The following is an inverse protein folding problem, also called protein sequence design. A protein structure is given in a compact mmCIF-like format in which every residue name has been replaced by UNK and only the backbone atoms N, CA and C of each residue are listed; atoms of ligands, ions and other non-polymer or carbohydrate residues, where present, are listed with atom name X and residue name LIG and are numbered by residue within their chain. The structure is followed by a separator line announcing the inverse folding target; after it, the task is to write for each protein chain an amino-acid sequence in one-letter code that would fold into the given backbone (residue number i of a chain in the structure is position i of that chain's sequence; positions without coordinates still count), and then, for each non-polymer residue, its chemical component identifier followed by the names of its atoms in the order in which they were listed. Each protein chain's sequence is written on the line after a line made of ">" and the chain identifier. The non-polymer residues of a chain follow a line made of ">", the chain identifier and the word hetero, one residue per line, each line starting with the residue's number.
data_IF_167409385777
#
_entry.id   IF_167409385777
#
_cell.length_a   1.000
_cell.length_b   1.000
_cell.length_c   1.000
_cell.angle_alpha   90.00
_cell.angle_beta   90.00
_cell.angle_gamma   90.00
#
_symmetry.space_group_name_H-M   'P 1'
#
loop_
_entity.id
_entity.type
_entity.pdbx_description
1 polymer ?
#
# COMPACT_ATOMS: atom_id res chain seq x y z
N UNK A 1 5.17 -23.22 -11.16
CA UNK A 1 4.83 -22.97 -10.15
C UNK A 1 5.73 -21.17 -9.81
N UNK A 2 4.79 -19.87 -9.86
CA UNK A 2 5.43 -18.68 -9.57
C UNK A 2 5.86 -18.53 -8.15
N UNK A 3 6.66 -18.71 -7.63
CA UNK A 3 7.66 -18.97 -6.55
C UNK A 3 6.73 -17.95 -5.21
N UNK A 4 6.59 -17.75 -4.50
CA UNK A 4 6.07 -16.72 -3.62
C UNK A 4 6.67 -15.54 -3.59
N UNK A 5 7.08 -14.28 -4.46
CA UNK A 5 7.71 -13.47 -4.87
C UNK A 5 7.80 -12.70 -3.51
N UNK A 6 6.62 -12.76 -2.18
CA UNK A 6 6.77 -11.93 -1.20
C UNK A 6 7.08 -12.76 0.39
N UNK A 7 7.45 -13.54 0.40
CA UNK A 7 8.32 -14.71 0.98
C UNK A 7 9.53 -14.96 1.01
N UNK A 8 9.95 -15.04 -0.27
CA UNK A 8 11.33 -14.74 -0.76
C UNK A 8 12.18 -13.70 -0.81
N UNK A 9 11.20 -12.33 -0.79
CA UNK A 9 11.88 -11.54 -0.56
C UNK A 9 11.85 -10.89 1.31
N UNK A 10 11.40 -11.32 1.99
CA UNK A 10 10.70 -10.89 2.89
C UNK A 10 11.97 -11.84 4.02
N UNK A 11 12.27 -12.92 3.48
CA UNK A 11 13.82 -13.81 4.04
C UNK A 11 14.80 -13.26 3.27
N UNK A 12 15.19 -12.84 2.22
CA UNK A 12 15.93 -12.61 1.43
C UNK A 12 16.32 -11.08 2.11
N UNK A 13 15.90 -10.57 2.76
CA UNK A 13 15.44 -8.36 3.10
C UNK A 13 15.81 -9.23 4.68
N UNK A 14 15.43 -9.81 5.11
CA UNK A 14 16.21 -10.36 6.71
C UNK A 14 17.81 -10.82 6.72
N UNK A 15 17.85 -11.81 5.93
CA UNK A 15 19.57 -12.16 5.43
C UNK A 15 20.54 -11.08 5.14
N UNK A 16 20.05 -9.91 4.09
CA UNK A 16 21.11 -9.15 3.72
C UNK A 16 21.51 -7.89 4.90
N UNK A 17 20.21 -7.89 5.77
CA UNK A 17 20.13 -6.87 7.06
C UNK A 17 21.19 -7.12 7.89
N UNK A 18 20.85 -8.79 8.35
CA UNK A 18 21.72 -9.68 9.30
C UNK A 18 23.03 -9.26 8.72
N UNK A 19 23.47 -9.53 7.29
CA UNK A 19 24.63 -9.86 6.89
C UNK A 19 25.11 -7.86 7.09
N UNK A 20 24.49 -7.69 6.56
CA UNK A 20 25.17 -6.11 6.84
C UNK A 20 25.25 -5.89 8.50
N UNK A 21 24.58 -6.16 8.84
CA UNK A 21 25.12 -6.05 10.46
C UNK A 21 26.24 -6.25 11.37
N UNK A 22 26.09 -7.52 11.04
CA UNK A 22 27.55 -8.38 11.22
C UNK A 22 28.92 -8.18 10.99
N UNK A 23 28.72 -7.46 9.29
CA UNK A 23 29.90 -6.64 8.82
C UNK A 23 29.96 -5.16 9.08
N UNK A 24 29.24 -4.89 10.48
CA UNK A 24 29.23 -3.56 10.19
C UNK A 24 28.93 -1.92 9.25
N UNK A 25 28.05 -2.86 7.92
CA UNK A 25 27.84 -2.07 6.79
C UNK A 25 26.76 -1.15 7.16
N UNK A 26 26.51 -0.52 6.18
CA UNK A 26 25.29 0.59 6.44
C UNK A 26 23.79 -0.47 5.78
N UNK A 27 23.02 -0.48 6.08
CA UNK A 27 22.09 -1.22 5.67
C UNK A 27 21.32 -0.03 4.12
N UNK A 28 21.30 -1.02 3.21
CA UNK A 28 20.97 0.03 1.72
C UNK A 28 19.48 0.41 1.84
N UNK A 29 19.44 1.17 1.09
CA UNK A 29 17.88 1.53 1.13
C UNK A 29 17.20 0.71 -0.60
N UNK A 30 15.93 0.09 0.34
CA UNK A 30 15.29 -0.98 -0.46
C UNK A 30 14.59 -0.57 -1.35
N UNK A 31 13.42 0.51 -0.69
CA UNK A 31 12.79 1.27 -1.11
C UNK A 31 12.23 2.65 -0.74
N UNK A 32 12.02 3.59 -1.23
CA UNK A 32 11.51 4.80 -1.26
C UNK A 32 9.90 5.47 -1.76
N UNK A 33 9.23 5.32 -0.84
CA UNK A 33 7.59 5.48 -1.26
C UNK A 33 7.91 7.16 -1.85
N UNK A 34 7.15 7.72 -2.55
CA UNK A 34 6.91 8.79 -3.16
C UNK A 34 5.60 9.62 -3.10
N UNK A 35 5.29 10.08 -2.54
CA UNK A 35 3.79 10.72 -2.53
C UNK A 35 3.96 12.10 -3.47
N UNK A 36 3.80 11.42 -4.55
CA UNK A 36 3.98 12.58 -5.86
C UNK A 36 2.83 14.04 -6.03
N UNK A 37 1.93 13.70 -5.31
CA UNK A 37 0.80 14.64 -5.03
C UNK A 37 -0.37 14.33 -4.43
N UNK A 38 -0.95 15.24 -3.61
CA UNK A 38 -1.98 15.21 -3.00
C UNK A 38 -3.38 15.40 -3.68
N UNK A 39 -3.04 16.28 -5.05
CA UNK A 39 -4.36 15.89 -5.78
C UNK A 39 -4.48 14.84 -6.35
N UNK A 40 -6.24 14.65 -6.50
CA UNK A 40 -6.97 13.84 -7.21
C UNK A 40 -8.13 14.03 -8.18
N UNK A 41 -8.32 12.94 -9.23
CA UNK A 41 -9.29 13.52 -9.82
C UNK A 41 -10.92 12.85 -9.22
N UNK A 42 -10.56 11.52 -7.72
CA UNK A 42 -11.85 10.86 -7.89
C UNK A 42 -11.99 11.80 -6.66
N UNK A 43 -13.02 11.36 -5.93
CA UNK A 43 -14.09 11.94 -4.68
C UNK A 43 -14.33 11.02 -3.41
N UNK A 44 -13.75 9.85 -3.79
CA UNK A 44 -14.41 8.72 -2.68
C UNK A 44 -14.47 9.29 -0.98
N UNK A 45 -15.62 9.16 -1.08
CA UNK A 45 -16.26 9.35 0.55
C UNK A 45 -15.48 8.87 1.72
N UNK A 46 -14.60 8.00 1.75
CA UNK A 46 -13.22 7.65 2.47
C UNK A 46 -12.29 8.09 2.26
N UNK A 47 -11.74 8.85 1.63
CA UNK A 47 -10.47 9.20 1.71
C UNK A 47 -10.01 10.52 2.29
N UNK A 48 -9.02 10.09 3.18
CA UNK A 48 -8.60 11.07 4.01
C UNK A 48 -7.73 12.06 3.71
N UNK A 49 -7.07 11.93 2.35
CA UNK A 49 -6.40 13.52 2.02
C UNK A 49 -6.99 14.13 1.79
N UNK A 50 -6.11 15.51 2.35
CA UNK A 50 -6.11 16.60 1.74
C UNK A 50 -6.44 17.24 0.71
N UNK A 51 -7.08 17.45 -0.05
CA UNK A 51 -6.66 18.00 -1.71
C UNK A 51 -6.42 19.20 -1.74
N UNK A 52 -5.27 19.70 -1.24
CA UNK A 52 -4.53 20.42 -1.35
C UNK A 52 -4.35 20.55 -2.85
N UNK A 53 -3.09 21.55 -3.28
CA UNK A 53 -3.05 21.37 -4.57
C UNK A 53 -1.54 21.56 -5.05
N UNK A 54 -0.62 20.65 -3.97
CA UNK A 54 0.28 20.13 -3.78
C UNK A 54 1.02 19.14 -4.75
N UNK A 55 2.16 19.47 -5.45
CA UNK A 55 2.66 18.38 -6.62
C UNK A 55 3.98 17.94 -6.18
N UNK A 56 5.02 17.07 -6.19
CA UNK A 56 6.54 17.21 -6.48
C UNK A 56 7.16 17.25 -7.73
N UNK A 57 7.79 18.17 -7.58
CA UNK A 57 8.38 18.77 -8.47
C UNK A 57 9.33 17.65 -9.32
N UNK A 58 9.76 17.77 -10.80
CA UNK A 58 10.23 16.65 -11.44
C UNK A 58 11.41 16.25 -10.87
N UNK A 59 12.27 17.79 -10.83
CA UNK A 59 13.93 17.38 -10.74
C UNK A 59 13.81 17.22 -8.62
N UNK A 60 13.23 17.08 -7.69
CA UNK A 60 13.28 16.18 -6.76
C UNK A 60 12.82 14.37 -7.21
N UNK A 61 11.98 14.33 -7.95
CA UNK A 61 11.93 12.72 -7.75
C UNK A 61 13.16 12.35 -8.67
N UNK A 62 13.91 13.24 -9.87
CA UNK A 62 15.31 13.00 -10.03
C UNK A 62 16.23 12.80 -9.16
N UNK A 63 16.35 13.83 -8.48
CA UNK A 63 17.28 13.61 -7.62
C UNK A 63 17.22 12.61 -5.88
N UNK A 64 16.22 11.95 -6.15
CA UNK A 64 15.65 10.80 -5.20
C UNK A 64 16.20 9.33 -6.16
N UNK A 65 15.50 9.59 -7.38
CA UNK A 65 16.21 8.07 -7.93
C UNK A 65 18.04 7.84 -8.00
N UNK A 66 18.16 9.46 -8.35
CA UNK A 66 19.86 9.44 -8.55
C UNK A 66 20.42 8.81 -7.06
N UNK A 67 19.84 9.46 -5.69
CA UNK A 67 20.47 9.03 -4.70
C UNK A 67 20.33 8.00 -4.09
N UNK A 68 19.00 7.29 -4.38
CA UNK A 68 18.72 5.71 -4.31
C UNK A 68 18.37 4.99 -5.36
N UNK A 69 19.35 4.74 -6.41
CA UNK A 69 19.11 4.07 -7.88
C UNK A 69 18.99 2.77 -7.90
N UNK A 70 19.55 2.04 -6.64
CA UNK A 70 18.79 0.45 -6.09
C UNK A 70 17.69 0.23 -5.77
N UNK A 71 17.09 1.67 -5.59
CA UNK A 71 15.88 0.84 -4.62
C UNK A 71 14.67 1.17 -5.67
N UNK A 72 13.40 0.22 -5.09
CA UNK A 72 12.55 0.62 -5.87
C UNK A 72 11.49 1.60 -5.40
N UNK A 73 11.36 2.24 -6.63
CA UNK A 73 10.73 3.95 -6.17
C UNK A 73 9.30 3.30 -6.32
N UNK A 74 8.43 3.58 -5.25
CA UNK A 74 7.13 3.38 -5.09
C UNK A 74 6.28 4.79 -5.43
N UNK A 75 5.63 5.11 -6.43
CA UNK A 75 5.19 6.17 -6.36
C UNK A 75 3.77 5.98 -6.05
N UNK A 76 3.05 6.98 -5.41
CA UNK A 76 1.64 6.79 -5.23
C UNK A 76 1.34 8.50 -4.54
N UNK A 77 0.07 8.51 -3.85
CA UNK A 77 0.00 9.74 -3.56
C UNK A 77 -1.58 10.22 -3.30
N UNK A 78 -2.18 10.92 -3.90
CA UNK A 78 -3.45 11.23 -4.20
C UNK A 78 -4.01 10.54 -5.52
N UNK A 79 -3.69 11.14 -6.98
CA UNK A 79 -3.42 10.47 -7.74
C UNK A 79 -2.52 10.33 -9.00
N UNK A 80 -1.53 9.40 -9.08
CA UNK A 80 0.01 10.47 -9.99
C UNK A 80 -0.45 10.03 -11.01
N UNK A 81 -1.30 9.76 -11.68
CA UNK A 81 -1.93 10.39 -13.47
C UNK A 81 -2.16 11.58 -13.76
N UNK A 82 -2.63 12.19 -12.61
CA UNK A 82 -2.89 13.79 -12.82
C UNK A 82 -2.00 14.57 -13.17
N UNK A 83 -0.76 13.87 -12.71
CA UNK A 83 0.91 14.46 -12.48
C UNK A 83 1.39 14.47 -14.04
N UNK A 84 0.85 15.23 -14.89
CA UNK A 84 1.26 15.50 -16.64
C UNK A 84 2.71 14.79 -16.93
N UNK A 85 3.89 15.27 -16.26
CA UNK A 85 4.92 14.52 -16.68
C UNK A 85 5.43 13.32 -15.95
N UNK A 86 4.54 12.55 -15.07
CA UNK A 86 5.30 11.42 -14.64
C UNK A 86 4.95 10.56 -15.20
N UNK A 87 3.68 10.23 -16.04
CA UNK A 87 3.75 8.83 -16.93
C UNK A 87 5.11 9.16 -17.94
N UNK A 88 4.97 9.88 -19.08
CA UNK A 88 6.48 10.28 -19.52
C UNK A 88 7.83 9.98 -18.86
N UNK A 89 7.85 10.64 -18.24
CA UNK A 89 9.33 10.31 -17.22
C UNK A 89 9.79 8.88 -16.54
N UNK A 90 8.33 8.17 -16.08
CA UNK A 90 8.21 6.58 -15.96
C UNK A 90 8.99 5.82 -17.24
N UNK A 91 8.24 6.20 -18.56
CA UNK A 91 8.35 5.19 -19.96
C UNK A 91 9.74 5.45 -19.78
N UNK A 92 10.83 7.16 -19.99
CA UNK A 92 11.58 7.28 -20.32
C UNK A 92 12.97 6.79 -19.40
N UNK A 93 12.41 6.59 -17.99
CA UNK A 93 13.45 6.39 -16.95
C UNK A 93 13.22 4.46 -17.02
N UNK A 94 13.58 3.45 -17.96
CA UNK A 94 13.92 2.31 -17.89
C UNK A 94 14.44 1.36 -17.41
N UNK A 95 15.71 2.00 -16.59
CA UNK A 95 16.36 1.40 -15.94
C UNK A 95 15.98 1.49 -14.43
N UNK A 96 15.13 2.19 -13.91
CA UNK A 96 14.38 2.30 -12.68
C UNK A 96 13.45 1.28 -12.35
N UNK A 97 13.09 0.60 -11.19
CA UNK A 97 12.32 -0.19 -10.60
C UNK A 97 10.92 0.63 -10.16
N UNK A 98 10.25 0.93 -11.30
CA UNK A 98 8.97 1.84 -10.45
C UNK A 98 7.62 0.55 -10.03
N UNK A 99 7.48 1.22 -8.80
CA UNK A 99 5.80 0.55 -8.15
C UNK A 99 4.94 1.48 -8.32
N UNK A 100 3.78 1.78 -8.59
CA UNK A 100 2.76 2.57 -8.85
C UNK A 100 1.38 1.98 -8.18
N UNK A 101 0.61 2.86 -7.42
CA UNK A 101 -0.26 2.65 -6.82
C UNK A 101 -1.21 4.03 -7.82
N UNK A 102 -2.39 3.27 -8.13
CA UNK A 102 -3.10 4.35 -9.08
C UNK A 102 -4.87 4.37 -8.77
N UNK A 103 -6.01 5.37 -9.23
CA UNK A 103 -6.80 4.56 -9.60
C UNK A 103 -7.27 4.20 -10.59
N UNK A 104 -6.44 3.93 -11.76
CA UNK A 104 -6.13 3.49 -13.33
C UNK A 104 -7.24 4.19 -13.77
N UNK A 105 -7.43 5.41 -13.68
CA UNK A 105 -8.81 5.76 -14.99
C UNK A 105 -7.90 6.51 -16.25
N UNK A 106 -6.55 6.81 -15.60
CA UNK A 106 -5.75 7.05 -17.31
C UNK A 106 -4.89 5.29 -17.30
N UNK A 107 -4.71 5.25 -18.12
CA UNK A 107 -4.07 4.13 -18.76
C UNK A 107 -2.33 4.37 -18.30
N UNK A 108 -1.72 3.26 -16.99
CA UNK A 108 -1.10 3.64 -16.47
C UNK A 108 0.23 3.34 -17.34
N UNK A 109 1.60 3.49 -17.21
CA UNK A 109 2.66 2.96 -18.05
C UNK A 109 2.87 2.32 -18.15
N UNK A 110 3.62 1.43 -19.13
CA UNK A 110 4.24 -0.01 -19.30
C UNK A 110 5.80 0.04 -18.82
N UNK A 111 5.99 0.83 -18.30
CA UNK A 111 7.74 1.08 -17.54
C UNK A 111 7.43 0.68 -15.70
N UNK A 112 6.89 0.20 -15.76
CA UNK A 112 6.03 -0.81 -13.99
C UNK A 112 6.69 -1.82 -13.79
N UNK A 113 7.38 -2.00 -12.51
CA UNK A 113 7.36 -3.72 -11.70
C UNK A 113 6.00 -3.98 -11.29
N UNK A 114 5.78 -3.19 -10.58
CA UNK A 114 4.26 -3.88 -9.62
C UNK A 114 3.10 -2.84 -10.35
N UNK A 115 1.97 -2.74 -9.78
CA UNK A 115 0.97 -2.20 -10.22
C UNK A 115 0.13 -2.25 -9.54
N UNK A 116 -1.09 -1.58 -8.98
CA UNK A 116 -1.69 -1.57 -7.39
C UNK A 116 -3.16 -0.43 -8.16
N UNK A 117 -3.78 -1.34 -7.91
CA UNK A 117 -4.89 -0.58 -9.13
C UNK A 117 -5.82 -0.40 -7.39
N UNK A 118 -6.96 0.61 -7.61
CA UNK A 118 -8.22 0.55 -6.34
C UNK A 118 -9.27 0.53 -6.83
N UNK A 119 -10.14 -0.82 -6.63
CA UNK A 119 -11.17 -0.96 -6.80
C UNK A 119 -12.03 -1.85 -5.80
N UNK A 120 -13.22 -0.75 -5.23
CA UNK A 120 -13.71 -0.95 -3.62
C UNK A 120 -15.06 -1.54 -4.31
N UNK A 121 -15.63 -1.52 -5.60
CA UNK A 121 -17.00 -2.66 -5.94
C UNK A 121 -16.90 -3.10 -7.39
N UNK A 122 -17.74 -4.09 -7.29
CA UNK A 122 -17.57 -5.14 -8.54
C UNK A 122 -18.89 -4.84 -9.17
N UNK A 123 -20.24 -3.90 -8.63
CA UNK A 123 -21.30 -2.83 -9.10
C UNK A 123 -20.67 -2.00 -9.46
N UNK A 124 -21.10 -1.36 -11.11
CA UNK A 124 -20.13 -0.68 -11.87
C UNK A 124 -21.16 0.94 -11.40
N UNK A 125 -22.36 1.44 -11.35
CA UNK A 125 -23.11 2.04 -10.51
C UNK A 125 -22.83 2.85 -8.92
N UNK A 126 -22.28 1.35 -8.79
CA UNK A 126 -21.67 1.67 -7.17
C UNK A 126 -20.90 2.18 -7.07
N UNK A 127 -19.65 1.76 -7.48
CA UNK A 127 -18.35 2.23 -7.95
C UNK A 127 -18.30 3.02 -8.06
N UNK A 128 -19.02 3.65 -8.89
CA UNK A 128 -18.85 5.35 -9.92
C UNK A 128 -19.64 5.92 -8.60
N UNK A 129 -20.20 5.40 -7.69
CA UNK A 129 -20.77 6.63 -6.92
C UNK A 129 -19.92 7.03 -5.83
N UNK A 130 -19.27 5.24 -5.18
CA UNK A 130 -18.24 5.75 -4.23
C UNK A 130 -16.90 6.54 -4.49
N UNK A 131 -16.48 6.39 -5.91
CA UNK A 131 -15.59 7.55 -6.29
C UNK A 131 -15.61 8.49 -7.24
N UNK A 132 -17.22 9.39 -7.31
CA UNK A 132 -17.96 10.23 -7.64
C UNK A 132 -17.44 10.83 -9.09
N UNK A 133 -17.33 9.42 -9.68
CA UNK A 133 -17.06 9.91 -11.49
C UNK A 133 -17.30 8.83 -12.04
N UNK A 134 -17.98 8.96 -13.51
CA UNK A 134 -18.33 7.40 -13.85
C UNK A 134 -16.83 6.93 -14.75
N UNK A 135 -15.70 5.92 -13.69
CA UNK A 135 -14.86 5.36 -14.30
C UNK A 135 -14.45 3.72 -14.64
N UNK A 136 -15.82 2.93 -13.46
CA UNK A 136 -15.46 1.50 -13.48
C UNK A 136 -14.90 0.87 -15.01
N UNK A 137 -15.73 1.12 -15.66
CA UNK A 137 -15.34 0.52 -17.25
C UNK A 137 -14.08 0.51 -17.84
N UNK A 138 -13.37 2.19 -17.61
CA UNK A 138 -12.07 2.06 -17.92
C UNK A 138 -10.69 1.58 -16.68
N UNK A 139 -11.16 1.63 -15.85
CA UNK A 139 -10.46 0.89 -14.43
C UNK A 139 -10.44 -0.91 -14.73
N UNK A 140 -11.65 -1.28 -14.99
CA UNK A 140 -11.91 -2.69 -14.98
C UNK A 140 -11.02 -3.06 -16.76
N UNK A 141 -11.60 -2.06 -17.33
CA UNK A 141 -10.16 -2.39 -18.82
C UNK A 141 -9.03 -2.38 -18.64
N UNK A 142 -8.77 -1.45 -17.69
CA UNK A 142 -6.70 -1.27 -17.36
C UNK A 142 -6.74 -2.46 -16.70
N UNK A 143 -7.15 -2.70 -15.71
CA UNK A 143 -6.89 -4.14 -14.35
C UNK A 143 -6.72 -5.18 -15.38
N UNK A 144 -7.73 -5.41 -16.32
CA UNK A 144 -7.84 -6.54 -17.56
C UNK A 144 -6.45 -7.05 -17.99
N UNK A 145 -6.23 -5.28 -18.52
CA UNK A 145 -5.15 -5.48 -19.96
C UNK A 145 -3.56 -5.34 -18.96
N UNK A 146 -3.63 -4.72 -17.82
CA UNK A 146 -1.86 -5.01 -17.10
C UNK A 146 -1.83 -5.85 -16.19
N UNK A 147 -2.82 -6.59 -15.95
CA UNK A 147 -2.71 -8.19 -14.71
C UNK A 147 -1.72 -8.93 -15.84
N UNK A 148 -2.20 -8.92 -16.83
CA UNK A 148 -1.53 -9.83 -18.20
C UNK A 148 0.23 -9.61 -18.71
N UNK A 149 0.00 -8.47 -18.28
CA UNK A 149 1.59 -7.87 -18.64
C UNK A 149 2.59 -7.77 -17.47
N UNK A 150 1.99 -7.48 -16.11
CA UNK A 150 3.14 -6.89 -14.86
C UNK A 150 2.17 -7.57 -13.73
N UNK A 151 3.04 -7.93 -12.93
CA UNK A 151 2.18 -7.63 -11.62
C UNK A 151 1.28 -7.21 -10.75
N UNK A 152 0.39 -7.71 -11.05
CA UNK A 152 -1.04 -6.24 -10.95
C UNK A 152 -1.55 -6.55 -9.27
N UNK A 153 -2.13 -6.13 -8.65
CA UNK A 153 -3.10 -6.15 -7.82
C UNK A 153 -4.51 -5.53 -7.42
N UNK A 154 -5.21 -5.50 -7.04
CA UNK A 154 -6.32 -5.06 -6.60
C UNK A 154 -5.81 -4.42 -5.18
N UNK A 155 -6.66 -3.44 -4.84
CA UNK A 155 -7.19 -2.83 -3.31
C UNK A 155 -8.70 -2.68 -2.81
N UNK A 156 -9.41 -2.70 -2.10
CA UNK A 156 -10.43 -2.69 -1.70
C UNK A 156 -10.17 -1.95 -0.18
N UNK A 157 -11.07 -0.77 0.37
CA UNK A 157 -10.79 -0.45 1.25
C UNK A 157 -12.05 -0.91 2.24
N UNK A 158 -12.11 -1.42 2.83
CA UNK A 158 -13.17 -1.99 4.08
C UNK A 158 -13.88 -0.81 4.94
N UNK A 159 -15.30 -0.69 4.33
CA UNK A 159 -15.93 0.36 5.11
C UNK A 159 -17.59 0.09 5.54
N UNK A 160 -18.34 0.35 5.79
CA UNK A 160 -19.92 -0.31 6.50
C UNK A 160 -20.07 -0.51 4.85
N UNK A 161 -20.04 0.50 4.04
CA UNK A 161 -20.81 0.11 2.69
C UNK A 161 -19.97 -0.67 1.76
N UNK A 162 -18.74 -1.36 2.03
CA UNK A 162 -18.29 -2.13 1.23
C UNK A 162 -17.89 -3.37 1.84
N UNK A 163 -17.38 -3.68 2.94
CA UNK A 163 -17.48 -4.93 3.19
C UNK A 163 -17.70 -5.84 3.07
N UNK A 164 -19.47 -6.05 2.86
CA UNK A 164 -20.52 -6.88 2.65
C UNK A 164 -20.39 -7.83 1.63
N UNK A 165 -20.00 -7.12 0.25
CA UNK A 165 -20.01 -7.71 -0.58
C UNK A 165 -18.19 -7.77 -1.29
N UNK A 166 -17.62 -7.69 -0.26
CA UNK A 166 -16.03 -8.31 -0.25
C UNK A 166 -15.79 -9.39 -1.19
N UNK A 167 -16.87 -10.57 -0.68
CA UNK A 167 -16.74 -12.30 -1.30
C UNK A 167 -17.15 -12.33 -2.70
N UNK A 168 -17.97 -11.29 -3.40
CA UNK A 168 -18.66 -11.14 -4.76
C UNK A 168 -17.41 -10.36 -5.67
N UNK A 169 -17.30 -9.16 -4.77
CA UNK A 169 -15.58 -7.96 -4.98
C UNK A 169 -14.42 -9.43 -5.84
N UNK A 170 -14.29 -10.38 -4.71
CA UNK A 170 -13.33 -11.64 -4.88
C UNK A 170 -13.81 -12.14 -6.17
N UNK A 171 -14.74 -12.66 -6.21
CA UNK A 171 -15.12 -14.21 -7.31
C UNK A 171 -15.40 -13.11 -8.51
N UNK A 172 -15.80 -11.67 -8.74
CA UNK A 172 -15.74 -10.64 -10.15
C UNK A 172 -14.00 -11.01 -10.50
N UNK A 173 -13.03 -10.40 -9.28
CA UNK A 173 -11.51 -9.90 -9.78
C UNK A 173 -10.77 -11.71 -10.17
N UNK A 174 -11.76 -12.46 -9.72
CA UNK A 174 -10.98 -13.63 -9.78
C UNK A 174 -11.36 -14.14 -11.51
N UNK A 175 -12.87 -14.21 -11.78
CA UNK A 175 -13.35 -14.48 -13.26
C UNK A 175 -12.81 -13.16 -13.85
N UNK A 176 -12.98 -12.21 -13.99
CA UNK A 176 -12.57 -11.27 -15.00
C UNK A 176 -11.66 -10.78 -15.27
N UNK A 177 -10.40 -11.08 -14.25
CA UNK A 177 -8.89 -10.92 -14.31
C UNK A 177 -8.02 -11.87 -14.07
N UNK A 178 -8.25 -13.20 -14.85
CA UNK A 178 -7.44 -14.79 -13.85
C UNK A 178 -5.84 -14.78 -13.94
N UNK A 179 -5.44 -13.35 -14.45
CA UNK A 179 -3.75 -12.67 -14.49
C UNK A 179 -3.35 -12.51 -13.14
N UNK A 180 -4.87 -11.76 -12.28
CA UNK A 180 -4.58 -10.82 -11.08
C UNK A 180 -3.67 -11.53 -10.25
N UNK A 181 -2.65 -10.78 -9.86
CA UNK A 181 -1.70 -11.54 -8.76
C UNK A 181 -2.13 -11.34 -6.90
N UNK A 182 -3.01 -10.62 -6.78
CA UNK A 182 -3.44 -10.57 -5.61
C UNK A 182 -5.01 -9.13 -5.41
N UNK A 183 -6.09 -9.72 -4.33
CA UNK A 183 -7.13 -8.54 -4.22
C UNK A 183 -6.53 -8.89 -2.65
N UNK A 184 -6.23 -6.89 -2.61
CA UNK A 184 -5.98 -6.76 -0.66
C UNK A 184 -7.21 -5.94 -0.50
N UNK A 185 -7.74 -6.52 1.10
CA UNK A 185 -8.37 -5.66 1.94
C UNK A 185 -7.49 -5.17 2.92
N UNK A 186 -7.90 -3.63 2.61
CA UNK A 186 -7.55 -2.24 3.75
C UNK A 186 -8.19 -2.01 4.99
N UNK A 187 -8.27 -1.65 5.64
CA UNK A 187 -9.03 -1.40 6.79
C UNK A 187 -9.14 0.34 6.67
N UNK A 188 -10.34 0.92 6.49
CA UNK A 188 -10.52 2.48 6.88
C UNK A 188 -9.63 3.01 7.75
N UNK A 189 -8.63 4.00 7.06
CA UNK A 189 -7.86 5.06 7.68
C UNK A 189 -8.29 6.27 8.69
N UNK A 190 -9.86 6.67 8.47
CA UNK A 190 -10.42 7.38 8.97
C UNK A 190 -10.60 7.14 10.32
N UNK A 191 -11.57 8.20 11.26
CA UNK A 191 -11.78 8.34 12.18
C UNK A 191 -13.57 8.31 12.52
N UNK A 192 -14.16 8.71 10.99
CA UNK A 192 -15.23 8.70 10.78
C UNK A 192 -16.35 7.99 11.18
N UNK A 193 -16.99 8.13 12.20
CA UNK A 193 -18.26 6.96 12.52
C UNK A 193 -18.80 6.35 11.36
N UNK A 194 -19.85 6.97 10.57
CA UNK A 194 -20.29 7.04 9.28
C UNK A 194 -19.71 5.77 8.13
N UNK A 195 -18.42 5.64 8.20
CA UNK A 195 -17.63 5.00 7.43
C UNK A 195 -16.96 3.54 7.90
N UNK A 196 -16.57 4.14 9.36
CA UNK A 196 -16.13 3.01 10.29
C UNK A 196 -16.65 1.56 10.80
N UNK A 197 -16.22 0.48 10.60
CA UNK A 197 -17.34 -0.73 10.72
C UNK A 197 -17.51 -0.63 12.40
N UNK A 198 -18.57 -0.81 12.78
CA UNK A 198 -19.39 -0.71 13.99
C UNK A 198 -18.63 -2.16 14.47
N UNK A 199 -18.79 -2.31 15.51
CA UNK A 199 -18.17 -3.71 16.39
C UNK A 199 -19.21 -4.97 15.91
N UNK A 200 -20.40 -4.79 16.09
CA UNK A 200 -21.12 -5.70 15.25
C UNK A 200 -20.95 -6.16 13.89
N UNK A 201 -20.61 -5.37 12.57
CA UNK A 201 -20.21 -5.03 11.89
C UNK A 201 -18.47 -5.69 11.31
N UNK A 202 -17.80 -5.33 12.64
CA UNK A 202 -16.37 -6.52 12.81
C UNK A 202 -16.70 -8.17 13.31
N UNK A 203 -18.35 -8.21 13.91
CA UNK A 203 -17.83 -9.56 14.16
C UNK A 203 -18.52 -10.11 13.17
N UNK A 204 -19.45 -9.61 12.72
CA UNK A 204 -20.02 -10.19 11.48
C UNK A 204 -19.12 -10.91 10.15
N UNK A 205 -18.43 -9.38 9.72
CA UNK A 205 -17.04 -9.89 8.90
C UNK A 205 -16.03 -10.95 9.28
N UNK A 206 -15.63 -11.02 10.52
CA UNK A 206 -15.04 -12.05 11.15
C UNK A 206 -15.60 -13.68 11.29
N UNK A 207 -16.70 -13.53 11.65
CA UNK A 207 -17.22 -14.59 11.28
C UNK A 207 -18.23 -15.01 10.17
N UNK A 208 -18.09 -14.70 9.47
CA UNK A 208 -19.04 -14.88 8.23
C UNK A 208 -18.61 -14.37 6.91
N UNK A 209 -17.98 -13.17 6.59
CA UNK A 209 -17.72 -12.87 5.36
C UNK A 209 -16.17 -12.97 5.67
N UNK A 210 -15.05 -13.23 6.24
CA UNK A 210 -13.76 -13.58 6.45
C UNK A 210 -13.51 -14.93 6.08
N UNK A 211 -14.22 -15.99 6.83
CA UNK A 211 -13.98 -17.47 6.37
C UNK A 211 -14.48 -17.92 4.32
N UNK A 212 -15.26 -17.07 4.03
CA UNK A 212 -15.73 -16.72 2.63
C UNK A 212 -14.98 -16.43 1.54
N UNK A 213 -14.19 -15.05 1.86
CA UNK A 213 -12.86 -14.71 1.42
C UNK A 213 -11.44 -15.76 1.57
N UNK A 214 -11.34 -16.60 2.34
CA UNK A 214 -10.34 -17.43 3.06
C UNK A 214 -10.33 -17.89 1.74
N UNK A 215 -11.21 -18.95 1.78
CA UNK A 215 -11.52 -20.15 0.84
C UNK A 215 -11.08 -19.46 -0.91
N UNK A 216 -11.16 -18.23 -1.11
CA UNK A 216 -11.38 -17.53 -2.72
C UNK A 216 -9.39 -17.15 -2.91
N UNK A 217 -8.85 -17.35 -1.80
CA UNK A 217 -7.36 -16.83 -1.54
C UNK A 217 -6.38 -17.81 -1.91
N UNK A 218 -5.63 -17.61 -2.72
CA UNK A 218 -4.42 -18.32 -2.79
C UNK A 218 -3.54 -18.16 -1.76
N UNK A 219 -2.43 -19.09 -1.22
CA UNK A 219 -1.84 -19.08 -0.18
C UNK A 219 -0.70 -17.91 0.35
N UNK A 220 -0.63 -17.16 -0.74
CA UNK A 220 0.10 -15.40 -0.70
C UNK A 220 -0.94 -14.61 -0.57
N UNK A 221 -1.86 -14.70 -0.75
CA UNK A 221 -2.70 -13.53 -0.44
C UNK A 221 -3.20 -13.84 0.37
N UNK A 222 -3.81 -14.81 1.18
CA UNK A 222 -4.29 -15.55 2.54
C UNK A 222 -3.41 -15.03 3.59
N UNK A 223 -2.38 -15.51 3.39
CA UNK A 223 -1.06 -15.18 4.20
C UNK A 223 -0.90 -13.02 4.72
N UNK A 224 -0.99 -12.54 3.24
CA UNK A 224 -1.00 -10.99 3.81
C UNK A 224 -2.24 -10.52 4.47
N UNK A 225 -3.49 -10.93 3.84
CA UNK A 225 -4.69 -10.85 4.52
C UNK A 225 -5.02 -11.19 6.18
N UNK A 226 -4.32 -12.40 6.39
CA UNK A 226 -4.03 -12.58 7.72
C UNK A 226 -3.57 -12.07 8.29
N UNK A 227 -2.22 -10.92 8.11
CA UNK A 227 -1.43 -10.08 8.62
C UNK A 227 -1.72 -8.70 9.08
N UNK A 228 -3.10 -8.64 7.74
CA UNK A 228 -3.34 -7.09 7.55
C UNK A 228 -4.53 -6.99 8.51
N UNK A 229 -5.71 -7.76 8.74
CA UNK A 229 -6.86 -7.99 9.18
C UNK A 229 -6.92 -8.38 10.10
N UNK A 230 -5.88 -9.28 11.34
CA UNK A 230 -6.01 -10.25 12.43
C UNK A 230 -6.17 -9.61 13.57
N UNK A 231 -6.49 -8.28 13.26
CA UNK A 231 -6.84 -7.28 14.62
C UNK A 231 -7.86 -7.02 14.39
N UNK A 232 -9.25 -7.50 14.93
CA UNK A 232 -10.44 -6.75 15.04
C UNK A 232 -10.38 -5.61 15.45
N UNK A 233 -9.04 -4.60 16.28
CA UNK A 233 -8.77 -3.22 16.32
C UNK A 233 -9.07 -2.43 15.61
N UNK A 234 -8.10 -2.99 14.20
CA UNK A 234 -7.87 -2.49 13.30
C UNK A 234 -9.01 -1.66 12.34
N UNK A 235 -9.80 -2.60 12.28
CA UNK A 235 -11.17 -2.51 11.45
C UNK A 235 -11.77 -1.34 12.37
N UNK A 236 -12.32 -1.67 13.62
CA UNK A 236 -12.59 -0.86 15.14
C UNK A 236 -12.22 0.84 15.00
N UNK A 237 -10.82 0.81 14.76
CA UNK A 237 -10.30 2.53 14.97
C UNK A 237 -9.58 2.68 13.82
N UNK A 238 -10.20 2.76 12.52
CA UNK A 238 -9.14 2.93 12.01
C UNK A 238 -7.28 2.74 12.01
N UNK A 239 -6.70 2.87 10.72
CA UNK A 239 -5.30 2.31 11.51
C UNK A 239 -4.51 3.13 12.35
N UNK A 240 -4.76 2.72 13.65
CA UNK A 240 -4.06 3.18 14.81
C UNK A 240 -3.20 1.54 15.07
N UNK A 241 -2.17 1.15 14.87
CA UNK A 241 -1.47 0.48 15.16
C UNK A 241 -1.13 0.15 16.90
N UNK A 242 -1.38 -1.25 16.68
CA UNK A 242 -1.30 -1.96 18.48
C UNK A 242 -0.17 -0.88 18.66
N UNK A 243 -0.53 -0.87 19.98
CA UNK A 243 1.00 -0.23 21.05
C UNK A 243 2.44 -1.34 20.97
N UNK A 244 2.47 -1.85 19.87
CA UNK A 244 3.17 -3.13 20.13
C UNK A 244 4.81 -1.91 19.58
N UNK A 245 5.15 -1.30 21.15
CA UNK A 245 6.30 -0.97 22.00
C UNK A 245 7.33 -2.22 20.95
N UNK A 246 7.88 -2.16 19.57
CA UNK A 246 9.59 -2.53 19.61
C UNK A 246 10.46 -2.34 20.43
N UNK A 247 10.71 -3.22 21.39
CA UNK A 247 11.91 -3.38 22.26
C UNK A 247 13.21 -3.34 21.57
N UNK A 248 13.26 -3.37 20.35
CA UNK A 248 14.72 -3.45 19.36
C UNK A 248 14.27 -2.47 18.44
N UNK A 249 15.75 -2.26 18.15
CA UNK A 249 15.51 -1.17 16.99
C UNK A 249 14.92 -1.40 15.50
N UNK A 250 14.24 -0.23 14.92
CA UNK A 250 13.39 -0.60 13.83
C UNK A 250 14.29 -0.74 12.33
N UNK A 251 14.96 -1.96 11.83
CA UNK A 251 15.67 -1.96 11.14
C UNK A 251 14.78 -1.88 9.42
N UNK A 252 13.84 -1.87 9.85
CA UNK A 252 12.87 -1.60 8.79
C UNK A 252 13.26 -0.01 8.36
N UNK A 253 12.98 1.02 9.45
CA UNK A 253 13.01 2.44 8.80
C UNK A 253 14.91 2.73 8.81
N UNK A 254 15.43 1.86 8.69
CA UNK A 254 16.70 2.20 8.13
C UNK A 254 16.85 1.46 6.76
N UNK A 255 16.13 0.65 5.95
CA UNK A 255 15.67 0.05 4.67
C UNK A 255 15.04 1.11 3.51
N UNK A 256 13.46 1.77 4.40
CA UNK A 256 13.28 2.24 3.51
C UNK A 256 13.05 3.68 3.39
N UNK A 257 12.88 4.51 2.81
CA UNK A 257 12.39 5.88 2.86
C UNK A 257 11.18 6.65 2.20
N UNK A 258 10.43 7.59 2.83
CA UNK A 258 9.64 8.30 2.26
C UNK A 258 9.08 9.59 2.19
N UNK A 259 9.21 10.35 0.88
CA UNK A 259 9.30 11.40 0.42
C UNK A 259 7.70 12.46 -0.48
N UNK A 260 7.80 13.43 0.49
CA UNK A 260 6.37 13.81 0.51
C UNK A 260 6.16 14.35 -0.88
N UNK A 261 5.57 15.20 -0.96
CA UNK A 261 4.73 16.32 -1.96
C UNK A 261 5.80 17.55 -2.18
N UNK A 262 6.17 18.01 -0.99
CA UNK A 262 7.02 18.88 -0.77
C UNK A 262 8.36 18.86 -0.85
N UNK A 263 8.83 17.19 -1.01
CA UNK A 263 10.11 16.95 -1.03
C UNK A 263 10.79 16.35 1.00
N UNK A 264 10.04 16.87 1.64
CA UNK A 264 10.14 16.56 2.72
C UNK A 264 10.23 14.70 3.17
N UNK A 265 11.44 14.38 3.31
CA UNK A 265 11.69 12.84 4.37
C UNK A 265 11.52 12.55 5.48
N UNK A 266 10.89 11.08 4.99
CA UNK A 266 10.87 10.47 6.23
C UNK A 266 11.42 9.13 6.58
N UNK A 267 11.36 8.71 7.52
CA UNK A 267 12.69 7.26 7.78
C UNK A 267 11.45 5.82 7.88
N UNK A 268 9.95 6.26 7.66
CA UNK A 268 9.12 5.54 7.42
C UNK A 268 7.76 5.67 7.16
N UNK A 269 6.60 5.16 6.24
CA UNK A 269 5.13 5.21 6.08
C UNK A 269 4.47 5.79 7.18
N UNK A 270 4.57 4.99 8.34
CA UNK A 270 4.00 5.59 9.78
C UNK A 270 4.28 7.00 9.99
N UNK A 271 5.51 7.39 10.74
CA UNK A 271 5.60 8.48 10.16
C UNK A 271 5.36 9.78 9.19
N UNK A 272 5.05 9.88 8.33
CA UNK A 272 4.56 10.21 7.11
C UNK A 272 2.76 10.44 7.51
N UNK A 273 2.63 9.29 7.45
CA UNK A 273 1.30 9.69 7.77
C UNK A 273 0.46 9.92 8.94
N UNK A 274 1.76 9.77 10.48
CA UNK A 274 1.18 10.50 11.27
C UNK A 274 1.28 12.04 11.62
N UNK A 275 2.48 12.58 10.64
CA UNK A 275 2.70 13.81 10.12
C UNK A 275 1.32 14.60 9.66
N UNK A 276 1.33 13.89 8.60
CA UNK A 276 -0.04 14.59 7.69
C UNK A 276 -1.34 14.57 8.32
N UNK A 277 -1.77 13.30 9.06
CA UNK A 277 -3.00 12.88 9.86
C UNK A 277 -3.09 13.81 11.50
N UNK A 278 -1.81 13.25 11.81
CA UNK A 278 -2.22 14.28 13.52
C UNK A 278 -1.10 15.17 13.36
N UNK A 279 -0.56 15.82 12.64
CA UNK A 279 0.12 17.07 12.92
C UNK A 279 1.39 17.21 13.72
N UNK A 280 1.84 15.79 14.05
CA UNK A 280 2.87 15.46 14.90
C UNK A 280 3.91 15.64 14.78
N UNK A 281 4.90 16.85 14.88
CA UNK A 281 6.53 16.46 14.99
C UNK A 281 6.92 15.57 15.10
N UNK A 282 7.99 14.72 14.75
CA UNK A 282 8.68 13.55 15.19
C UNK A 282 10.40 13.50 15.02
N UNK A 283 10.82 13.65 16.69
CA UNK A 283 12.46 13.40 16.54
C UNK A 283 12.71 11.95 17.03
N UNK A 284 12.93 10.77 16.06
CA UNK A 284 13.27 9.60 16.49
C UNK A 284 14.69 9.14 17.19
N UNK A 285 14.72 8.67 18.12
CA UNK A 285 15.71 7.80 18.52
C UNK A 285 15.30 6.66 18.96
N UNK A 286 13.97 6.09 19.08
CA UNK A 286 12.78 5.16 19.36
C UNK A 286 11.63 4.47 18.69
N UNK A 287 11.27 4.14 18.12
CA UNK A 287 9.89 4.16 17.88
C UNK A 287 8.83 3.75 18.76
N UNK A 288 8.41 4.75 18.94
CA UNK A 288 7.30 4.68 20.20
C UNK A 288 5.89 4.05 19.73
N UNK A 289 5.86 4.33 18.15
CA UNK A 289 4.83 4.04 18.00
C UNK A 289 4.22 2.11 17.69
N UNK A 290 3.37 1.99 17.68
CA UNK A 290 3.06 0.82 16.98
C UNK A 290 3.19 0.18 15.57
N UNK A 291 3.39 -0.56 15.26
CA UNK A 291 3.83 -1.22 13.92
C UNK A 291 3.00 -2.33 13.49
N UNK A 292 2.62 -2.17 12.10
CA UNK A 292 1.83 -3.82 11.56
C UNK A 292 2.63 -5.11 12.25
N UNK A 293 2.15 -6.30 12.58
CA UNK A 293 2.46 -7.13 12.67
C UNK A 293 3.51 -7.99 12.08
N UNK A 294 3.44 -7.43 10.44
CA UNK A 294 4.77 -7.58 9.90
C UNK A 294 6.11 -7.01 9.84
N UNK A 295 6.16 -6.03 10.33
CA UNK A 295 7.00 -4.78 10.31
C UNK A 295 7.58 -5.13 11.88
N UNK A 296 6.52 -5.83 12.90
CA UNK A 296 7.60 -6.42 13.91
C UNK A 296 8.12 -7.90 13.91
N UNK A 297 7.24 -8.18 12.80
CA UNK A 297 8.35 -9.92 12.73
C UNK A 297 9.15 -9.78 11.86
N UNK A 298 9.29 -8.78 11.05
CA UNK A 298 10.67 -7.79 10.42
C UNK A 298 11.95 -8.14 11.23
N UNK A 299 11.46 -7.13 12.22
CA UNK A 299 12.50 -6.90 13.09
C UNK A 299 12.81 -8.05 14.41
N UNK A 300 11.72 -8.26 14.49
CA UNK A 300 12.00 -9.89 15.36
C UNK A 300 13.33 -10.79 14.77
N UNK A 301 12.75 -11.50 13.69
CA UNK A 301 13.13 -12.31 12.79
C UNK A 301 14.94 -11.98 12.56
N UNK A 302 15.03 -10.32 12.19
CA UNK A 302 16.34 -10.00 12.38
C UNK A 302 17.29 -9.63 13.46
N UNK A 303 16.63 -9.75 14.78
CA UNK A 303 16.99 -9.59 16.02
C UNK A 303 17.51 -10.69 16.57
N UNK A 304 16.57 -12.09 16.29
CA UNK A 304 16.77 -13.64 16.04
C UNK A 304 18.15 -14.57 15.32
N UNK A 305 18.61 -13.56 14.12
CA UNK A 305 19.52 -14.24 13.84
C UNK A 305 20.67 -12.95 14.31
N UNK A 306 20.92 -11.73 14.98
CA UNK A 306 22.15 -11.32 14.97
C UNK A 306 22.48 -11.96 16.52
N UNK A 307 21.62 -12.20 17.28
CA UNK A 307 22.11 -12.83 18.26
C UNK A 307 22.42 -14.42 18.61
#
# INVERSE_FOLDING_TARGET
>A
MRNSLYWDDFSRRVKETVTCLKQNKPIPIRRVAVFITNKCNFRCGYCNLSFNTKTLSKDILEQVIKKYNKAIIHITGGEPSIVRWLYPFIEKNKGVRFHLNTNAFVSPPNNIKRLKISLDSHKKDYYNHLVGVSAFDRVVKHIKMFSKKVVTSVTCVLTKETYKDTPELMKFCRKEFPSLYAVFFTAYKGTDKKILLSTKDVDYFFEIIKPKLEKQMNRESLSLFRETLDEKRRLLRGIRFPENKLSTPCYLSMSEKVVDWNGNRFCCSHLFRDNIFYNRPQKHKKCKFGCNRRLVKFNEEVEKEIK
#
